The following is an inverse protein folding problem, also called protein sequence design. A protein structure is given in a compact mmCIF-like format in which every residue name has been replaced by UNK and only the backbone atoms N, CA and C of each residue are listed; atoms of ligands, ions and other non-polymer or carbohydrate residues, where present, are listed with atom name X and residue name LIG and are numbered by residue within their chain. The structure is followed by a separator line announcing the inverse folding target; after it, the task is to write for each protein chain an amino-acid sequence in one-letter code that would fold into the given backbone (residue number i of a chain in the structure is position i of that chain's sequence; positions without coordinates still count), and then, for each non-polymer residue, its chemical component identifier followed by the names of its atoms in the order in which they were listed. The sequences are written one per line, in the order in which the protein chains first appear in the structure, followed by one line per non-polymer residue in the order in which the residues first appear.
data_IF_488955318832
#
_entry.id   IF_488955318832
#
_cell.length_a   1.000
_cell.length_b   1.000
_cell.length_c   1.000
_cell.angle_alpha   90.00
_cell.angle_beta   90.00
_cell.angle_gamma   90.00
#
_symmetry.space_group_name_H-M   'P 1'
#
loop_
_entity.id
_entity.type
_entity.pdbx_description
1 polymer ?
#
# COMPACT_ATOMS: atom_id res chain seq x y z
N UNK A 1 18.76 19.15 -7.18
CA UNK A 1 18.38 20.27 -7.09
C UNK A 1 18.84 21.02 -6.00
N UNK A 2 19.33 20.74 -4.35
CA UNK A 2 20.48 21.68 -3.90
C UNK A 2 21.48 22.07 -4.32
N UNK A 3 22.49 21.43 -5.14
CA UNK A 3 23.66 21.53 -5.97
C UNK A 3 23.13 22.14 -7.24
N UNK A 4 22.38 21.63 -8.17
CA UNK A 4 22.06 21.99 -9.23
C UNK A 4 20.58 23.50 -9.34
N UNK A 5 20.54 23.78 -8.65
CA UNK A 5 20.01 25.02 -8.40
C UNK A 5 20.65 26.06 -7.57
N UNK A 6 22.13 25.39 -7.23
CA UNK A 6 22.92 26.40 -6.16
C UNK A 6 22.63 26.76 -4.86
N UNK A 7 21.70 26.20 -4.38
CA UNK A 7 21.06 26.53 -3.20
C UNK A 7 21.65 25.96 -1.64
N UNK A 8 22.83 25.50 -1.81
CA UNK A 8 23.46 25.30 -0.59
C UNK A 8 23.78 26.08 0.50
N UNK A 9 24.07 27.18 0.36
CA UNK A 9 24.17 28.28 1.12
C UNK A 9 23.01 28.40 1.77
N UNK A 10 21.75 28.14 1.65
CA UNK A 10 20.28 28.30 2.33
C UNK A 10 20.27 27.32 3.71
N UNK A 11 20.57 27.68 4.67
CA UNK A 11 20.90 26.18 5.45
C UNK A 11 19.32 25.43 5.72
N UNK A 12 17.91 26.80 5.73
CA UNK A 12 17.03 25.85 5.80
C UNK A 12 16.50 24.77 4.41
N UNK A 13 16.68 24.99 3.28
CA UNK A 13 16.76 24.01 2.07
C UNK A 13 17.87 22.77 2.37
N UNK A 14 18.85 23.44 2.47
CA UNK A 14 19.73 22.11 3.06
C UNK A 14 19.40 21.41 4.22
N UNK A 15 18.44 21.92 5.03
CA UNK A 15 17.74 20.83 6.57
C UNK A 15 16.93 20.01 5.30
N UNK A 16 15.65 21.07 4.83
CA UNK A 16 14.51 20.13 3.80
C UNK A 16 15.29 18.74 3.57
N UNK A 17 16.45 19.15 2.70
CA UNK A 17 17.28 18.45 1.50
C UNK A 17 17.08 17.02 2.35
N UNK A 18 18.19 17.59 3.55
CA UNK A 18 18.52 16.37 4.36
C UNK A 18 17.27 15.43 5.02
N UNK A 19 16.04 16.12 5.32
CA UNK A 19 14.69 15.03 6.06
C UNK A 19 14.03 14.62 4.78
N UNK A 20 14.22 14.67 3.35
CA UNK A 20 13.52 14.48 2.20
C UNK A 20 12.42 13.09 2.29
N UNK A 21 13.78 12.06 2.72
CA UNK A 21 12.81 10.60 3.10
C UNK A 21 11.49 10.54 4.06
N UNK A 22 11.66 11.71 4.80
CA UNK A 22 10.27 11.87 5.67
C UNK A 22 9.16 12.65 4.96
N UNK A 23 8.99 13.25 4.17
CA UNK A 23 8.27 14.42 3.67
C UNK A 23 8.23 13.88 2.09
N UNK A 24 9.00 13.42 1.37
CA UNK A 24 8.94 14.00 -0.30
C UNK A 24 8.45 12.19 -0.29
N UNK A 25 7.16 11.77 -1.23
CA UNK A 25 7.22 10.72 -1.61
C UNK A 25 7.19 9.86 -2.30
N UNK A 26 8.76 10.72 -3.43
CA UNK A 26 9.57 9.80 -4.12
C UNK A 26 10.77 8.69 -3.25
N UNK A 27 11.10 9.68 -2.14
CA UNK A 27 11.81 9.34 -1.43
C UNK A 27 11.24 8.09 0.01
N UNK A 28 10.30 8.47 0.67
CA UNK A 28 9.68 7.81 1.29
C UNK A 28 8.90 6.23 1.20
N UNK A 29 9.22 6.22 -0.34
CA UNK A 29 8.07 4.18 -0.57
C UNK A 29 8.59 3.41 -0.21
N UNK A 30 10.42 3.33 0.20
CA UNK A 30 10.99 2.09 1.31
C UNK A 30 9.80 2.50 2.56
N UNK A 31 9.25 2.80 3.00
CA UNK A 31 8.76 2.94 4.55
C UNK A 31 7.33 2.58 4.54
N UNK A 32 6.82 2.16 5.44
CA UNK A 32 5.40 1.44 5.05
C UNK A 32 4.72 2.66 5.91
N UNK A 33 3.99 3.56 5.09
CA UNK A 33 2.72 4.13 5.10
C UNK A 33 1.46 3.88 5.04
N UNK A 34 1.04 2.97 4.91
CA UNK A 34 -0.15 2.39 3.87
C UNK A 34 -0.65 2.91 3.28
N UNK A 35 0.07 3.95 2.36
CA UNK A 35 -0.28 5.09 1.38
C UNK A 35 -1.31 6.32 2.19
N UNK A 36 -1.05 6.40 3.35
CA UNK A 36 -1.56 7.41 3.95
C UNK A 36 -0.47 8.81 4.08
N UNK A 37 -0.42 9.51 3.96
CA UNK A 37 0.76 10.80 3.53
C UNK A 37 0.09 11.58 4.65
N UNK A 38 1.71 12.60 5.64
CA UNK A 38 1.23 13.08 6.95
C UNK A 38 0.62 14.01 6.99
N UNK A 39 0.16 14.37 5.89
CA UNK A 39 -0.95 16.06 5.86
C UNK A 39 -2.44 15.00 6.17
N UNK A 40 -2.55 13.94 4.93
CA UNK A 40 -4.09 13.00 5.60
C UNK A 40 -4.06 12.75 6.50
N UNK A 41 -3.92 12.67 7.92
CA UNK A 41 -3.83 12.29 8.87
C UNK A 41 -4.88 13.63 9.87
N UNK A 42 -3.80 14.45 10.01
CA UNK A 42 -4.05 16.12 10.12
C UNK A 42 -5.75 16.38 9.56
N UNK A 43 -5.56 16.32 8.20
CA UNK A 43 -6.86 16.54 7.48
C UNK A 43 -7.78 16.12 7.56
N UNK A 44 -7.59 14.59 8.16
CA UNK A 44 -8.90 13.68 8.43
C UNK A 44 -9.37 13.92 9.65
N UNK A 45 -8.64 14.21 10.48
CA UNK A 45 -8.36 14.25 12.14
C UNK A 45 -9.47 15.72 12.31
N UNK A 46 -8.89 16.61 11.25
CA UNK A 46 -9.67 18.54 11.49
C UNK A 46 -10.68 18.32 11.04
N UNK A 47 -11.44 17.96 10.23
CA UNK A 47 -12.33 17.62 9.12
C UNK A 47 -13.47 17.33 10.21
N UNK A 48 -12.85 16.21 10.58
CA UNK A 48 -14.39 15.49 11.45
C UNK A 48 -14.58 15.71 12.88
N UNK A 49 -13.77 16.75 13.34
CA UNK A 49 -13.12 17.95 14.69
C UNK A 49 -14.04 19.52 14.29
N UNK A 50 -13.53 19.68 12.98
CA UNK A 50 -13.92 21.38 12.73
C UNK A 50 -15.94 20.77 12.28
N UNK A 51 -16.57 19.88 11.78
CA UNK A 51 -17.91 19.88 11.92
C UNK A 51 -18.45 19.74 13.10
N UNK A 52 -17.87 19.97 13.81
CA UNK A 52 -18.69 19.24 15.56
C UNK A 52 -17.97 20.79 15.86
N UNK A 53 -16.88 21.87 15.55
CA UNK A 53 -16.95 22.95 16.68
C UNK A 53 -17.62 24.29 15.66
N UNK A 54 -17.39 25.13 16.57
CA UNK A 54 -17.66 26.46 15.66
C UNK A 54 -16.87 27.97 16.03
N UNK A 55 -17.04 28.90 16.10
CA UNK A 55 -15.76 29.83 16.43
C UNK A 55 -16.00 30.32 17.69
N UNK A 56 -17.13 29.70 18.28
CA UNK A 56 -17.53 30.09 20.49
C UNK A 56 -17.34 28.89 20.79
N UNK A 57 -17.05 27.84 20.52
CA UNK A 57 -16.20 26.85 21.33
C UNK A 57 -15.30 26.74 22.02
N UNK A 58 -15.43 26.27 23.28
CA UNK A 58 -14.43 26.31 23.84
C UNK A 58 -13.76 24.86 24.48
N UNK A 59 -12.29 25.35 25.18
CA UNK A 59 -11.02 23.85 25.10
C UNK A 59 -12.17 22.95 25.33
N UNK A 60 -12.86 23.25 26.76
CA UNK A 60 -13.70 21.76 27.06
C UNK A 60 -14.24 20.99 26.15
N UNK A 61 -14.94 21.55 25.32
CA UNK A 61 -16.01 21.08 24.03
C UNK A 61 -15.31 20.69 23.04
N UNK A 62 -13.94 20.99 22.58
CA UNK A 62 -12.99 20.79 21.95
C UNK A 62 -12.66 18.67 22.37
N UNK A 63 -11.96 19.01 23.76
CA UNK A 63 -11.65 17.51 24.32
C UNK A 63 -13.15 16.67 24.47
N UNK A 64 -14.57 17.17 24.63
CA UNK A 64 -15.41 16.51 25.04
C UNK A 64 -15.69 15.87 23.44
N UNK A 65 -15.64 16.72 22.09
CA UNK A 65 -15.81 16.36 20.62
C UNK A 65 -14.81 15.31 20.26
N UNK A 66 -13.18 15.55 20.97
CA UNK A 66 -12.21 14.49 20.45
C UNK A 66 -12.54 13.34 21.00
N UNK A 67 -12.65 13.70 22.33
CA UNK A 67 -13.19 12.05 22.90
C UNK A 67 -13.87 11.03 22.92
N UNK A 68 -15.20 11.66 22.29
CA UNK A 68 -16.79 11.39 21.36
C UNK A 68 -15.98 10.71 20.06
N UNK A 69 -15.47 11.63 19.08
CA UNK A 69 -15.16 11.36 17.59
C UNK A 69 -13.56 10.08 18.06
N UNK A 70 -12.94 9.66 18.76
CA UNK A 70 -12.13 8.79 18.79
C UNK A 70 -12.86 7.66 19.78
N UNK A 71 -13.61 7.83 20.11
CA UNK A 71 -14.77 6.58 20.48
C UNK A 71 -15.35 5.78 19.63
N UNK A 72 -16.01 6.84 19.07
CA UNK A 72 -16.83 6.34 17.79
C UNK A 72 -15.80 5.96 16.85
N UNK A 73 -14.97 5.68 16.72
CA UNK A 73 -13.56 5.64 15.29
C UNK A 73 -13.37 3.87 16.08
N UNK A 74 -13.19 4.27 17.43
CA UNK A 74 -12.64 2.30 18.28
C UNK A 74 -13.89 1.66 18.00
N UNK A 75 -15.27 2.11 18.25
CA UNK A 75 -16.31 1.30 18.08
C UNK A 75 -16.36 0.67 16.61
N UNK A 76 -16.68 2.08 15.95
CA UNK A 76 -16.61 1.17 14.26
C UNK A 76 -15.19 0.26 14.11
N UNK A 77 -13.74 0.42 14.07
CA UNK A 77 -12.99 -0.77 14.03
C UNK A 77 -13.18 -1.81 14.46
N UNK A 78 -13.96 -2.10 16.04
CA UNK A 78 -14.38 -3.36 16.47
C UNK A 78 -15.80 -3.83 15.81
N UNK A 79 -16.29 -2.93 15.12
CA UNK A 79 -17.21 -3.37 14.13
C UNK A 79 -16.66 -3.68 12.98
N UNK A 80 -15.83 -3.57 12.35
CA UNK A 80 -15.29 -4.05 11.11
C UNK A 80 -14.61 -4.93 11.11
N UNK A 81 -13.70 -5.21 12.29
CA UNK A 81 -13.47 -6.43 12.74
C UNK A 81 -14.30 -7.66 12.83
N UNK A 82 -15.29 -7.48 13.82
CA UNK A 82 -16.23 -8.09 14.05
C UNK A 82 -17.00 -8.90 12.51
N UNK A 83 -17.13 -7.86 11.26
CA UNK A 83 -17.63 -8.11 10.22
C UNK A 83 -16.97 -8.99 9.20
N UNK A 84 -15.19 -8.87 9.57
CA UNK A 84 -13.87 -9.41 9.00
C UNK A 84 -14.03 -10.92 9.61
N UNK A 85 -14.44 -10.94 11.16
CA UNK A 85 -14.68 -12.76 11.23
C UNK A 85 -16.16 -13.10 10.69
N UNK A 86 -16.68 -12.67 10.70
CA UNK A 86 -17.94 -13.57 9.95
C UNK A 86 -18.22 -13.51 8.35
N UNK A 87 -17.35 -12.67 7.85
CA UNK A 87 -17.62 -13.41 6.56
C UNK A 87 -16.64 -13.31 5.66
N UNK A 88 -16.62 -14.11 4.12
CA UNK A 88 -15.60 -13.89 3.47
C UNK A 88 -15.65 -13.32 2.49
N UNK A 89 -14.88 -12.53 1.71
CA UNK A 89 -14.93 -11.88 0.58
C UNK A 89 -15.70 -12.26 -0.63
N UNK A 90 -16.49 -11.76 -1.26
CA UNK A 90 -16.59 -12.71 -2.45
C UNK A 90 -15.23 -12.44 -3.59
N UNK A 91 -15.34 -13.43 -3.99
CA UNK A 91 -14.17 -13.57 -5.11
C UNK A 91 -14.14 -13.51 -6.86
N UNK A 92 -14.17 -12.26 -7.14
CA UNK A 92 -13.90 -12.09 -8.68
C UNK A 92 -14.11 -12.99 -9.59
N UNK A 93 -12.74 -14.17 -9.27
CA UNK A 93 -12.19 -15.47 -10.00
C UNK A 93 -12.06 -16.72 -9.00
N UNK A 94 -12.93 -17.05 -8.74
CA UNK A 94 -13.23 -17.66 -7.97
C UNK A 94 -12.01 -19.14 -7.79
N UNK A 95 -11.63 -19.49 -9.26
CA UNK A 95 -10.88 -20.62 -9.87
C UNK A 95 -9.07 -20.21 -9.61
N UNK A 96 -9.35 -18.84 -9.62
CA UNK A 96 -7.75 -18.70 -9.34
C UNK A 96 -7.31 -19.11 -7.58
N UNK A 97 -6.44 -20.19 -7.85
CA UNK A 97 -5.60 -20.35 -6.36
C UNK A 97 -5.05 -19.55 -6.00
N UNK A 98 -4.22 -18.48 -6.33
CA UNK A 98 -3.79 -17.45 -5.48
C UNK A 98 -4.83 -16.37 -4.54
N UNK A 99 -5.71 -15.75 -5.48
CA UNK A 99 -7.53 -15.20 -4.57
C UNK A 99 -7.74 -16.04 -3.82
N UNK A 100 -8.06 -17.20 -4.31
CA UNK A 100 -8.73 -18.24 -3.00
C UNK A 100 -8.12 -18.33 -1.88
N UNK A 101 -6.54 -18.58 -1.90
CA UNK A 101 -5.80 -18.92 -0.84
C UNK A 101 -5.63 -17.10 -0.09
N UNK A 102 -5.40 -16.14 -0.65
CA UNK A 102 -5.07 -14.82 -0.26
C UNK A 102 -6.65 -14.16 0.63
N UNK A 103 -7.69 -14.60 0.23
CA UNK A 103 -9.15 -14.52 0.59
C UNK A 103 -9.44 -15.21 2.24
N UNK A 104 -8.77 -16.30 2.61
CA UNK A 104 -8.46 -17.21 3.47
C UNK A 104 -7.89 -16.16 4.52
N UNK A 105 -6.52 -15.52 4.10
CA UNK A 105 -5.01 -15.34 5.14
C UNK A 105 -5.49 -13.70 5.47
N UNK A 106 -6.17 -12.63 4.06
CA UNK A 106 -6.76 -11.48 4.43
C UNK A 106 -8.20 -10.97 5.44
N UNK A 107 -7.98 -10.00 5.72
CA UNK A 107 -9.10 -9.25 5.98
C UNK A 107 -9.80 -9.12 4.88
N UNK A 108 -11.31 -8.93 4.87
CA UNK A 108 -12.23 -8.31 4.30
C UNK A 108 -11.40 -7.52 3.23
N UNK A 109 -11.11 -6.22 4.18
CA UNK A 109 -10.59 -4.50 3.07
C UNK A 109 -9.43 -4.84 2.66
N UNK A 110 -8.57 -5.70 3.30
CA UNK A 110 -7.18 -6.07 2.76
C UNK A 110 -7.05 -7.19 1.07
N UNK A 111 -7.90 -7.96 1.55
CA UNK A 111 -8.57 -8.89 0.59
C UNK A 111 -8.64 -8.07 -0.85
N UNK A 112 -10.05 -7.42 -0.70
CA UNK A 112 -10.25 -6.19 -1.65
C UNK A 112 -9.47 -5.51 -2.32
N UNK A 113 -8.29 -4.90 -1.69
CA UNK A 113 -7.42 -4.15 -2.39
C UNK A 113 -6.03 -5.42 -2.91
N UNK A 114 -5.87 -6.01 -2.28
CA UNK A 114 -4.84 -7.31 -2.93
C UNK A 114 -6.00 -7.90 -4.74
N UNK A 115 -7.11 -8.20 -4.18
CA UNK A 115 -7.84 -8.52 -5.30
C UNK A 115 -7.86 -7.36 -6.39
N UNK A 116 -8.13 -6.00 -5.84
CA UNK A 116 -8.00 -5.07 -6.95
C UNK A 116 -7.00 -4.84 -8.06
N UNK A 117 -5.31 -5.18 -7.04
CA UNK A 117 -3.72 -5.00 -7.55
C UNK A 117 -3.98 -6.49 -8.41
N UNK A 118 -4.55 -7.39 -8.53
CA UNK A 118 -4.71 -8.77 -8.78
C UNK A 118 -5.43 -8.25 -10.38
N UNK A 119 -6.66 -7.61 -10.52
CA UNK A 119 -7.10 -7.99 -11.32
C UNK A 119 -6.48 -6.33 -12.26
N UNK A 120 -6.25 -5.60 -12.16
CA UNK A 120 -5.20 -4.15 -12.52
C UNK A 120 -4.19 -5.24 -12.98
N UNK A 121 -3.13 -6.46 -12.48
CA UNK A 121 -2.33 -6.73 -12.89
C UNK A 121 -2.53 -7.74 -14.71
N UNK A 122 -4.05 -8.21 -14.91
CA UNK A 122 -4.09 -8.57 -16.16
C UNK A 122 -4.39 -8.19 -17.36
N UNK A 123 -4.34 -6.70 -17.33
CA UNK A 123 -3.98 -5.40 -18.08
C UNK A 123 -2.61 -5.21 -18.44
N UNK A 124 -1.75 -5.76 -17.83
CA UNK A 124 -0.66 -5.44 -17.64
C UNK A 124 0.38 -6.35 -19.00
N UNK A 125 0.95 -5.50 -19.68
CA UNK A 125 2.75 -6.05 -20.61
C UNK A 125 3.26 -6.25 -19.70
N UNK A 126 3.82 -7.69 -20.01
CA UNK A 126 5.49 -7.88 -19.60
C UNK A 126 6.28 -8.61 -20.48
N UNK A 127 7.79 -8.27 -20.19
CA UNK A 127 8.81 -8.67 -21.28
C UNK A 127 10.23 -9.86 -20.33
N UNK A 128 10.40 -10.70 -20.42
CA UNK A 128 11.89 -11.24 -19.68
C UNK A 128 12.72 -10.54 -20.61
N UNK A 129 13.71 -10.09 -19.60
CA UNK A 129 15.04 -9.14 -20.31
C UNK A 129 16.37 -10.15 -19.47
N UNK A 130 16.60 -10.47 -18.31
CA UNK A 130 17.53 -11.28 -18.19
C UNK A 130 16.79 -12.45 -17.31
N UNK A 131 17.82 -13.93 -17.17
CA UNK A 131 17.48 -14.83 -16.29
C UNK A 131 19.10 -15.42 -16.29
N UNK A 132 19.21 -15.56 -14.86
CA UNK A 132 20.85 -15.69 -14.47
C UNK A 132 19.95 -17.63 -13.88
N UNK A 133 20.25 -18.23 -14.09
CA UNK A 133 19.38 -19.80 -13.14
C UNK A 133 18.28 -19.27 -12.65
N UNK A 134 17.89 -19.50 -11.21
CA UNK A 134 16.57 -19.36 -11.10
C UNK A 134 15.65 -18.16 -10.97
N UNK A 135 16.80 -17.03 -10.99
CA UNK A 135 16.58 -15.67 -11.36
C UNK A 135 16.18 -15.05 -12.59
N UNK A 136 14.62 -14.22 -12.37
CA UNK A 136 14.18 -13.78 -13.94
C UNK A 136 14.40 -12.02 -13.49
N UNK A 137 13.98 -11.25 -14.49
CA UNK A 137 13.76 -10.01 -14.58
C UNK A 137 13.27 -9.74 -15.41
N UNK A 138 12.23 -9.26 -15.52
CA UNK A 138 11.01 -8.54 -16.40
C UNK A 138 10.39 -6.72 -16.12
N UNK A 139 10.51 -6.60 -17.35
CA UNK A 139 9.91 -5.22 -17.12
C UNK A 139 8.30 -5.18 -17.39
N UNK A 140 7.53 -4.67 -16.62
CA UNK A 140 6.19 -4.19 -16.37
C UNK A 140 5.58 -3.36 -16.96
N UNK A 141 4.59 -3.27 -18.01
CA UNK A 141 3.63 -1.95 -17.77
C UNK A 141 2.00 -1.99 -18.02
N UNK A 142 1.43 -1.14 -18.19
CA UNK A 142 0.17 -0.86 -18.54
C UNK A 142 0.39 0.12 -19.74
N UNK A 143 -0.10 -0.54 -21.14
CA UNK A 143 -0.01 0.17 -22.70
C UNK A 143 -0.88 1.05 -22.19
N UNK A 144 -0.62 2.51 -22.93
CA UNK A 144 -1.53 3.43 -23.17
C UNK A 144 -1.48 4.74 -21.91
N UNK A 145 -1.15 3.95 -20.85
CA UNK A 145 -1.22 4.79 -19.22
C UNK A 145 -0.18 4.90 -18.31
N UNK A 146 1.31 3.75 -18.58
CA UNK A 146 2.03 4.08 -17.66
C UNK A 146 3.41 4.94 -18.71
N UNK A 147 3.27 6.16 -18.15
CA UNK A 147 4.64 6.66 -18.87
C UNK A 147 5.84 5.95 -18.56
N UNK A 148 6.11 5.27 -17.98
CA UNK A 148 7.14 4.17 -17.29
C UNK A 148 6.92 3.03 -16.81
N UNK A 149 7.68 2.15 -17.05
CA UNK A 149 7.70 0.89 -16.94
C UNK A 149 8.47 0.55 -15.82
N UNK A 150 8.27 -0.65 -14.88
CA UNK A 150 8.77 -0.94 -13.56
C UNK A 150 9.55 -2.51 -13.82
N UNK A 151 10.34 -2.54 -13.14
CA UNK A 151 11.33 -3.72 -13.01
C UNK A 151 10.36 -4.68 -11.74
N UNK A 152 10.33 -6.26 -12.16
CA UNK A 152 10.14 -6.99 -11.35
C UNK A 152 11.05 -8.49 -11.05
N UNK A 153 11.78 -8.41 -10.23
CA UNK A 153 13.12 -9.72 -10.30
C UNK A 153 12.00 -10.91 -9.42
N UNK A 154 12.54 -12.01 -10.00
CA UNK A 154 11.25 -13.01 -9.60
C UNK A 154 12.23 -14.49 -9.36
N UNK A 155 12.28 -14.72 -8.43
CA UNK A 155 13.30 -16.33 -8.13
C UNK A 155 12.33 -17.46 -7.86
N UNK A 156 12.18 -18.37 -9.22
CA UNK A 156 11.65 -19.37 -9.16
C UNK A 156 11.31 -20.67 -8.19
N UNK A 157 12.43 -20.36 -7.78
CA UNK A 157 12.49 -21.68 -6.39
C UNK A 157 12.38 -21.12 -5.10
N UNK A 158 12.44 -19.67 -4.92
CA UNK A 158 12.15 -19.74 -3.57
C UNK A 158 10.40 -18.29 -3.49
N UNK A 159 9.79 -18.20 -5.32
CA UNK A 159 9.10 -17.23 -5.10
C UNK A 159 8.82 -15.53 -4.59
N UNK A 160 10.04 -15.65 -4.06
CA UNK A 160 10.38 -14.37 -3.43
C UNK A 160 10.81 -13.01 -5.32
N UNK A 161 9.90 -12.32 -4.94
CA UNK A 161 9.75 -10.94 -5.63
C UNK A 161 9.81 -9.41 -5.28
N UNK A 162 10.62 -8.83 -6.29
CA UNK A 162 10.94 -7.10 -5.69
C UNK A 162 10.42 -6.75 -7.26
N UNK A 163 9.66 -5.50 -6.90
CA UNK A 163 9.44 -4.55 -8.42
C UNK A 163 9.95 -2.91 -7.38
N UNK A 164 10.71 -2.52 -8.67
CA UNK A 164 11.02 -1.05 -8.33
C UNK A 164 9.94 -0.23 -8.07
N UNK A 165 8.44 -0.24 -8.20
CA UNK A 165 7.26 0.18 -7.47
C UNK A 165 7.42 0.30 -6.11
N UNK A 166 7.90 -0.27 -5.08
CA UNK A 166 8.27 -0.59 -4.04
C UNK A 166 6.75 -0.11 -3.05
N UNK A 167 5.41 -0.64 -3.63
CA UNK A 167 4.21 -0.57 -3.27
C UNK A 167 3.99 -1.67 -2.09
N UNK A 168 5.16 -2.23 -1.98
CA UNK A 168 4.71 -3.85 -0.85
C UNK A 168 5.21 -3.13 0.63
N UNK A 169 6.41 -2.50 -0.47
CA UNK A 169 7.20 -1.80 1.34
C UNK A 169 6.80 -0.95 1.49
N UNK A 170 5.89 -0.13 0.74
CA UNK A 170 5.11 1.54 0.83
C UNK A 170 3.63 0.68 1.69
N UNK A 171 2.72 -0.32 1.32
CA UNK A 171 1.41 -0.62 1.42
C UNK A 171 1.31 -1.80 2.51
N UNK A 172 2.12 -2.92 2.26
CA UNK A 172 2.26 -4.01 2.52
C UNK A 172 1.29 -4.94 1.92
N UNK A 173 0.85 -4.64 0.79
CA UNK A 173 0.18 -5.49 -0.09
C UNK A 173 0.75 -5.54 -1.38
N UNK A 174 0.62 -6.82 -2.23
CA UNK A 174 1.98 -7.23 -3.58
C UNK A 174 1.06 -5.89 -4.37
N UNK A 175 1.91 -5.09 -5.40
CA UNK A 175 1.71 -4.72 -6.31
C UNK A 175 1.08 -6.01 -7.61
N UNK A 176 0.45 -4.71 -8.66
CA UNK A 176 0.05 -5.17 -9.67
C UNK A 176 0.78 -6.02 -10.81
N UNK A 177 2.14 -5.12 -10.41
CA UNK A 177 3.44 -6.14 -11.28
C UNK A 177 3.57 -7.20 -10.93
N UNK A 178 3.53 -7.18 -9.58
CA UNK A 178 4.24 -8.76 -9.09
C UNK A 178 2.94 -9.75 -9.13
N UNK A 179 1.67 -9.20 -9.01
CA UNK A 179 0.77 -10.39 -9.37
C UNK A 179 0.36 -10.91 -10.76
N UNK A 180 0.94 -9.81 -11.43
CA UNK A 180 1.38 -10.27 -13.13
C UNK A 180 2.15 -11.19 -13.06
N UNK A 181 3.23 -10.91 -12.54
CA UNK A 181 4.31 -12.07 -12.72
C UNK A 181 4.23 -13.32 -12.12
N UNK A 182 3.47 -13.19 -10.51
CA UNK A 182 2.92 -14.42 -9.77
C UNK A 182 2.44 -14.96 -10.93
N UNK A 183 0.75 -14.88 -11.65
CA UNK A 183 0.16 -14.93 -12.36
C UNK A 183 0.67 -15.89 -13.35
N UNK A 184 1.37 -15.65 -14.32
CA UNK A 184 2.60 -16.12 -15.24
C UNK A 184 3.03 -16.93 -15.10
N UNK A 185 3.50 -17.07 -14.18
CA UNK A 185 4.08 -18.51 -13.43
C UNK A 185 3.09 -19.13 -12.60
N UNK A 186 2.48 -19.04 -12.52
CA UNK A 186 0.99 -20.51 -11.93
C UNK A 186 1.51 -20.05 -10.55
N UNK A 187 2.16 -19.08 -10.08
CA UNK A 187 2.25 -18.65 -8.20
C UNK A 187 0.88 -19.39 -7.92
N UNK A 188 0.33 -20.32 -6.81
CA UNK A 188 -1.03 -20.07 -6.30
C UNK A 188 -1.02 -20.02 -4.72
N UNK A 189 0.70 -19.63 -3.85
CA UNK A 189 0.60 -18.98 -2.35
C UNK A 189 1.30 -18.14 -2.32
N UNK A 190 1.16 -17.63 -1.68
CA UNK A 190 1.73 -16.07 -1.44
C UNK A 190 2.78 -16.52 -0.38
N UNK A 191 4.34 -16.15 -0.90
CA UNK A 191 5.00 -16.53 0.19
C UNK A 191 4.77 -15.91 1.71
N UNK A 192 5.43 -16.72 2.88
CA UNK A 192 4.83 -16.09 3.87
C UNK A 192 5.57 -14.35 4.59
N UNK A 193 6.71 -14.57 3.72
CA UNK A 193 7.64 -12.86 3.99
C UNK A 193 6.43 -11.84 3.39
N UNK A 194 5.12 -12.22 2.44
CA UNK A 194 4.59 -11.13 1.58
C UNK A 194 3.58 -10.83 2.74
N UNK A 195 3.55 -12.12 3.71
CA UNK A 195 1.70 -11.86 5.04
C UNK A 195 2.60 -11.35 6.12
N UNK A 196 1.48 -9.71 5.88
CA UNK A 196 1.65 -9.10 7.33
C UNK A 196 0.56 -9.18 8.13
N UNK A 197 1.20 -9.69 9.44
CA UNK A 197 0.13 -9.87 10.66
C UNK A 197 -1.35 -8.89 10.83
N UNK A 198 -0.80 -7.44 10.36
CA UNK A 198 -1.86 -6.36 10.26
C UNK A 198 -2.73 -6.76 9.24
N UNK A 199 -2.95 -7.26 8.06
CA UNK A 199 -3.52 -7.42 6.83
C UNK A 199 -4.41 -8.70 7.49
N UNK A 200 -3.46 -9.49 8.23
CA UNK A 200 -4.19 -10.89 7.91
C UNK A 200 -5.33 -11.13 9.57
N UNK A 201 -6.11 -12.05 8.92
CA UNK A 201 -7.41 -12.30 10.49
C UNK A 201 -6.59 -12.54 11.88
N UNK A 202 -6.86 -12.22 12.55
CA UNK A 202 -5.83 -12.45 13.52
C UNK A 202 -6.86 -13.38 14.33
#
# INVERSE_FOLDING_TARGET
MVCEYKCSDNPLLTKLYEMREKWCPAFSKQFFSARILSSQRSESTNNSISRKLNANSCLCDFYHFFSESVSQWRSNQGKDQQRCWDGFPEIAIPFVGLLHKASKVYTIDAYKLFEKEFLRGMSLKYELRHQQGSLMSYLVWMPQIDIFSHWVSFDMTTHFVKCSCEKFSEVGILCCHILRIYHIHCVEVIPDCYVLKRWTRS
#
